data_IF_552726782666
#
_entry.id   IF_552726782666
#
_cell.length_a   1.000
_cell.length_b   1.000
_cell.length_c   1.000
_cell.angle_alpha   90.00
_cell.angle_beta   90.00
_cell.angle_gamma   90.00
#
_symmetry.space_group_name_H-M   'P 1'
#
loop_
_entity.id
_entity.type
_entity.pdbx_description
1 polymer ?
#
# COMPACT_ATOMS: atom_id res chain seq x y z
N UNK A 1 12.46 14.11 15.09
CA UNK A 1 12.60 15.63 14.06
C UNK A 1 11.19 15.73 12.78
N UNK A 2 10.14 16.50 13.56
CA UNK A 2 9.10 16.46 13.02
C UNK A 2 8.49 15.95 11.46
N UNK A 3 9.81 17.08 10.62
CA UNK A 3 9.50 17.04 9.44
C UNK A 3 10.61 16.68 8.72
N UNK A 4 10.58 16.20 7.57
CA UNK A 4 11.21 15.83 6.11
C UNK A 4 12.53 17.27 5.97
N UNK A 5 11.62 18.50 5.77
CA UNK A 5 12.67 19.83 6.16
C UNK A 5 13.18 19.92 6.81
N UNK A 6 13.00 19.38 8.04
CA UNK A 6 14.33 19.75 8.75
C UNK A 6 15.17 18.40 9.20
N UNK A 7 15.18 17.42 9.09
CA UNK A 7 15.92 16.34 8.41
C UNK A 7 17.43 16.30 7.41
N UNK A 8 16.52 17.28 6.06
CA UNK A 8 17.44 17.81 5.12
C UNK A 8 18.13 19.07 5.70
N UNK A 9 17.67 19.69 6.49
CA UNK A 9 18.41 20.68 6.79
C UNK A 9 19.65 20.73 8.01
N UNK A 10 18.82 19.56 8.88
CA UNK A 10 20.29 18.68 9.60
C UNK A 10 21.30 18.18 9.17
N UNK A 11 21.12 17.48 7.87
CA UNK A 11 22.10 16.70 7.11
C UNK A 11 23.24 18.06 6.63
N UNK A 12 22.50 18.96 6.05
CA UNK A 12 22.87 20.37 5.92
C UNK A 12 23.90 20.97 6.83
N UNK A 13 23.27 20.88 8.27
CA UNK A 13 24.21 21.67 9.09
C UNK A 13 25.42 20.78 9.72
N UNK A 14 24.86 19.32 9.57
CA UNK A 14 26.21 18.22 10.03
C UNK A 14 27.55 18.68 8.78
N UNK A 15 27.03 19.18 7.18
CA UNK A 15 28.00 19.60 6.68
C UNK A 15 29.28 20.74 6.85
N UNK A 16 27.94 21.78 7.30
CA UNK A 16 28.33 22.90 7.55
C UNK A 16 29.01 23.33 8.75
N UNK A 17 29.01 22.05 9.72
CA UNK A 17 30.02 22.07 11.02
C UNK A 17 31.17 21.66 10.39
N UNK A 18 31.24 20.97 9.24
CA UNK A 18 32.29 20.35 9.08
C UNK A 18 33.43 21.54 8.65
N UNK A 19 32.71 21.98 7.85
CA UNK A 19 33.26 23.25 7.25
C UNK A 19 33.57 24.34 8.07
N UNK A 20 32.68 24.90 9.04
CA UNK A 20 33.27 25.95 10.59
C UNK A 20 34.19 25.19 10.49
N UNK A 21 34.72 24.07 11.71
CA UNK A 21 35.78 23.63 11.82
C UNK A 21 36.82 24.15 11.06
N UNK A 22 36.90 23.72 9.33
CA UNK A 22 37.64 23.55 8.58
C UNK A 22 38.26 25.06 8.32
N UNK A 23 37.23 26.13 8.52
CA UNK A 23 37.34 27.42 8.28
C UNK A 23 38.26 28.00 9.13
N UNK A 24 37.89 27.76 10.95
CA UNK A 24 38.30 27.90 12.28
C UNK A 24 40.21 27.48 12.27
N UNK A 25 40.45 26.04 11.37
CA UNK A 25 42.02 25.43 11.50
C UNK A 25 42.68 26.00 10.57
N UNK A 26 42.07 27.00 9.40
CA UNK A 26 42.68 27.38 8.12
C UNK A 26 43.28 29.08 9.04
N UNK A 27 42.37 29.71 9.78
CA UNK A 27 42.43 30.67 10.36
C UNK A 27 43.39 30.84 11.31
N UNK A 28 43.57 29.81 11.88
CA UNK A 28 44.32 29.63 13.13
C UNK A 28 45.70 29.73 12.24
N UNK A 29 46.23 28.27 10.88
CA UNK A 29 47.13 28.74 10.10
C UNK A 29 47.71 29.80 10.09
N UNK A 30 46.49 30.43 8.95
CA UNK A 30 47.02 31.97 8.65
C UNK A 30 47.62 32.82 9.52
N UNK A 31 47.21 32.91 10.94
CA UNK A 31 47.23 33.54 11.64
C UNK A 31 49.02 33.61 12.70
N UNK A 32 48.90 31.89 12.82
CA UNK A 32 50.48 31.91 12.96
C UNK A 32 51.41 31.92 12.30
N UNK A 33 51.44 31.83 10.83
CA UNK A 33 51.72 32.03 9.51
C UNK A 33 52.19 33.89 9.54
N UNK A 34 50.88 34.81 9.81
CA UNK A 34 51.25 36.23 10.09
C UNK A 34 52.38 36.44 10.82
N UNK A 35 52.00 35.83 12.30
CA UNK A 35 52.77 36.19 13.62
C UNK A 35 54.32 35.81 13.38
N UNK A 36 54.44 34.63 12.83
CA UNK A 36 56.34 34.17 12.51
C UNK A 36 56.58 35.11 11.11
N UNK A 37 55.75 35.36 10.15
CA UNK A 37 56.44 36.58 9.52
C UNK A 37 56.49 38.16 9.87
N UNK A 38 55.94 38.15 10.61
CA UNK A 38 56.12 39.19 10.98
C UNK A 38 57.19 39.01 11.87
N UNK A 39 57.48 38.63 12.86
CA UNK A 39 58.37 38.06 13.56
C UNK A 39 59.40 38.19 12.81
N UNK A 40 59.73 37.29 11.87
CA UNK A 40 61.03 36.99 10.85
C UNK A 40 61.23 38.54 9.70
N UNK A 41 60.53 39.13 9.66
CA UNK A 41 61.01 40.67 9.19
C UNK A 41 61.38 41.91 9.72
N UNK A 42 60.90 41.69 11.31
CA UNK A 42 61.31 42.56 12.63
C UNK A 42 63.03 42.16 12.39
N UNK A 43 63.52 41.05 12.49
CA UNK A 43 64.81 40.36 12.53
C UNK A 43 65.28 40.69 11.20
N UNK A 44 65.07 40.40 10.95
CA UNK A 44 65.40 41.40 9.32
C UNK A 44 65.48 42.52 9.26
N UNK A 45 65.00 43.70 9.70
CA UNK A 45 65.02 45.19 9.54
C UNK A 45 66.41 45.06 10.41
N UNK A 46 66.09 44.36 11.93
CA UNK A 46 67.53 44.37 12.96
C UNK A 46 68.51 44.16 12.14
N UNK A 47 68.80 43.12 11.72
CA UNK A 47 70.06 42.67 10.83
C UNK A 47 70.44 44.39 9.98
N UNK A 48 69.69 44.00 8.65
CA UNK A 48 70.00 45.67 8.39
C UNK A 48 70.39 46.88 8.56
N UNK A 49 69.58 47.05 9.60
CA UNK A 49 70.08 48.13 10.64
C UNK A 49 71.91 48.32 11.17
N UNK A 50 71.88 46.66 11.96
CA UNK A 50 73.22 46.65 12.31
C UNK A 50 74.26 46.39 11.52
N UNK A 51 74.12 46.22 10.15
CA UNK A 51 74.72 45.97 9.18
C UNK A 51 75.22 47.63 8.64
N UNK A 52 73.95 48.00 8.64
CA UNK A 52 74.76 49.58 8.13
C UNK A 52 75.24 50.69 9.28
N UNK A 53 75.35 50.42 10.11
CA UNK A 53 75.31 50.55 11.39
C UNK A 53 76.98 50.37 11.34
N UNK A 54 77.96 49.35 11.13
CA UNK A 54 78.64 48.66 11.04
C UNK A 54 79.05 49.09 9.57
N UNK A 55 79.01 49.50 8.72
CA UNK A 55 79.28 49.80 7.52
C UNK A 55 80.01 51.38 7.53
N UNK A 56 78.87 52.21 8.31
CA UNK A 56 79.01 53.56 8.99
C UNK A 56 80.20 53.74 10.09
N UNK A 57 80.63 52.95 10.81
CA UNK A 57 81.77 53.01 11.76
C UNK A 57 82.77 52.62 10.52
N UNK A 58 82.86 51.53 9.82
CA UNK A 58 84.10 51.78 8.95
C UNK A 58 84.38 53.28 8.32
N UNK A 59 83.26 53.36 7.63
CA UNK A 59 83.52 54.81 6.92
C UNK A 59 83.91 55.66 7.91
N UNK A 60 83.15 56.41 9.38
CA UNK A 60 83.92 56.88 9.86
C UNK A 60 86.03 56.82 10.15
N UNK A 61 86.05 55.69 10.63
CA UNK A 61 87.18 55.29 10.86
C UNK A 61 88.21 55.56 9.45
N UNK A 62 87.58 55.46 8.42
CA UNK A 62 88.49 55.82 7.16
C UNK A 62 88.90 57.36 6.95
N UNK A 63 87.38 57.97 7.49
CA UNK A 63 87.35 59.45 7.09
C UNK A 63 88.38 60.28 8.24
N UNK A 64 88.43 59.50 9.61
CA UNK A 64 89.37 59.74 10.51
C UNK A 64 91.20 59.62 10.17
N UNK A 65 90.76 58.77 9.64
CA UNK A 65 92.66 58.70 9.01
C UNK A 65 92.77 59.89 8.33
N UNK A 66 92.42 60.48 7.47
CA UNK A 66 92.04 61.36 6.61
C UNK A 66 91.86 62.85 7.47
N UNK A 67 91.62 62.87 8.40
CA UNK A 67 91.84 64.23 9.68
C UNK A 67 92.74 64.22 10.05
N UNK A 68 93.34 62.95 10.27
CA UNK A 68 95.02 63.16 11.09
C UNK A 68 96.07 62.74 10.10
N UNK A 69 96.03 62.42 8.98
CA UNK A 69 96.79 62.70 8.01
C UNK A 69 97.37 63.73 6.95
N UNK A 70 96.28 64.34 7.12
CA UNK A 70 96.15 66.03 6.41
C UNK A 70 97.94 66.62 7.25
N UNK A 71 98.31 67.28 6.20
CA UNK A 71 99.51 68.35 6.23
C UNK A 71 98.53 69.84 7.07
N UNK A 72 97.56 70.16 7.17
CA UNK A 72 96.59 71.57 7.37
C UNK A 72 95.33 70.98 7.76
N UNK A 73 94.92 72.07 8.65
CA UNK A 73 93.16 72.06 9.25
C UNK A 73 92.87 72.44 7.63
N UNK A 74 92.48 73.14 6.84
CA UNK A 74 92.31 72.89 5.49
C UNK A 74 91.96 71.35 4.97
N UNK A 75 93.33 70.72 4.21
CA UNK A 75 92.86 69.69 3.85
C UNK A 75 92.39 68.76 5.40
N UNK A 76 92.29 68.50 6.49
CA UNK A 76 91.16 67.88 7.43
C UNK A 76 90.07 68.17 6.82
N UNK A 77 89.27 68.98 6.86
CA UNK A 77 87.78 69.91 7.03
C UNK A 77 87.45 68.83 6.39
N UNK A 78 87.19 68.37 4.94
CA UNK A 78 86.43 67.84 4.27
C UNK A 78 86.19 66.25 4.74
N UNK A 79 87.37 65.76 5.51
CA UNK A 79 87.21 64.39 5.76
C UNK A 79 85.72 64.94 7.29
N UNK A 80 86.30 65.89 8.32
CA UNK A 80 86.07 66.15 9.50
C UNK A 80 84.24 66.17 9.17
N UNK A 81 84.43 66.96 7.92
CA UNK A 81 82.29 67.05 8.03
C UNK A 81 81.94 65.70 7.40
N UNK A 82 82.82 64.88 6.36
CA UNK A 82 82.05 63.56 6.09
C UNK A 82 81.46 62.60 7.58
N UNK A 83 82.84 63.02 8.57
CA UNK A 83 82.59 62.35 9.75
C UNK A 83 81.36 62.85 10.61
N UNK A 84 81.20 64.22 10.69
CA UNK A 84 79.78 64.55 11.44
C UNK A 84 78.50 64.56 10.61
N UNK A 85 78.82 63.80 9.44
CA UNK A 85 77.38 63.41 8.59
C UNK A 85 77.43 62.43 8.39
N UNK A 86 78.01 61.10 9.25
CA UNK A 86 78.23 60.13 9.27
C UNK A 86 77.64 59.63 10.97
N UNK A 87 77.93 60.79 11.99
CA UNK A 87 77.64 60.92 12.98
C UNK A 87 76.14 61.00 13.11
N UNK A 88 75.48 61.54 12.64
CA UNK A 88 73.99 62.16 12.19
C UNK A 88 73.28 60.97 12.02
N UNK A 89 74.16 60.27 10.47
CA UNK A 89 73.30 58.47 10.49
C UNK A 89 73.46 57.59 11.12
N UNK A 90 74.82 57.25 12.30
CA UNK A 90 75.15 56.35 13.55
C UNK A 90 73.79 57.06 14.03
N UNK A 91 73.64 57.77 14.81
CA UNK A 91 72.64 58.18 15.77
C UNK A 91 71.35 57.75 15.38
N UNK A 92 70.85 58.17 14.00
CA UNK A 92 69.56 58.01 13.29
C UNK A 92 69.04 56.62 13.77
N UNK A 93 70.13 55.83 12.78
CA UNK A 93 70.15 54.16 13.04
C UNK A 93 70.08 53.41 13.87
N UNK A 94 70.94 54.29 15.06
CA UNK A 94 70.55 53.66 16.76
C UNK A 94 69.33 53.72 17.27
N UNK A 95 69.12 55.23 16.75
CA UNK A 95 67.42 55.35 17.23
C UNK A 95 66.45 54.49 16.54
N UNK A 96 66.71 54.30 15.18
CA UNK A 96 65.72 52.91 14.38
C UNK A 96 65.85 51.90 15.15
N UNK A 97 67.01 51.64 15.45
CA UNK A 97 67.51 49.92 15.57
C UNK A 97 66.58 50.02 17.47
N UNK A 98 66.71 50.92 18.37
CA UNK A 98 66.43 51.30 19.44
C UNK A 98 64.70 51.15 19.03
N UNK A 99 63.86 51.59 18.44
CA UNK A 99 62.86 51.60 18.44
C UNK A 99 61.94 49.96 17.72
N UNK A 100 62.84 49.44 16.97
CA UNK A 100 62.58 47.94 16.96
C UNK A 100 62.70 47.19 18.08
N UNK A 101 63.82 47.54 19.05
CA UNK A 101 64.34 46.25 19.76
C UNK A 101 64.35 47.50 21.13
N UNK A 102 63.03 47.53 21.75
CA UNK A 102 63.63 48.39 22.83
C UNK A 102 64.05 48.22 23.96
N UNK A 103 63.81 46.88 24.90
CA UNK A 103 63.75 45.95 25.58
C UNK A 103 65.16 45.24 25.08
N UNK A 104 66.28 45.14 24.58
CA UNK A 104 67.10 44.66 23.79
C UNK A 104 68.58 44.76 24.57
N UNK A 105 69.21 44.37 25.56
CA UNK A 105 70.17 44.59 26.40
C UNK A 105 71.72 45.25 25.38
N UNK A 106 71.60 44.34 24.33
CA UNK A 106 72.60 44.14 23.05
C UNK A 106 72.37 45.74 22.44
N UNK A 107 70.94 46.46 22.19
CA UNK A 107 71.04 47.47 21.94
C UNK A 107 70.97 48.94 22.39
N UNK A 108 70.76 48.21 23.94
CA UNK A 108 71.46 49.54 24.62
C UNK A 108 72.91 49.52 25.13
N UNK A 109 73.71 48.67 24.91
CA UNK A 109 74.80 48.75 24.68
C UNK A 109 75.95 49.20 23.55
N UNK A 110 75.04 49.03 21.89
CA UNK A 110 75.26 49.45 21.19
C UNK A 110 75.19 51.17 21.23
N UNK A 111 74.02 51.44 21.79
CA UNK A 111 74.03 53.07 22.08
C UNK A 111 74.72 53.84 22.59
N UNK A 112 75.39 52.59 23.70
CA UNK A 112 76.20 53.39 24.46
C UNK A 112 77.71 53.58 23.99
N UNK A 113 77.77 52.59 23.30
CA UNK A 113 79.37 52.09 21.90
C UNK A 113 79.16 53.03 20.93
N UNK A 114 78.42 53.50 20.43
CA UNK A 114 78.23 54.82 19.81
C UNK A 114 78.61 56.00 20.50
N UNK A 115 77.67 56.30 21.12
CA UNK A 115 78.01 57.05 21.57
C UNK A 115 79.34 57.75 22.26
N UNK A 116 79.94 57.07 22.87
CA UNK A 116 81.43 56.66 23.09
C UNK A 116 82.25 56.94 21.68
N UNK A 117 82.12 56.24 20.80
CA UNK A 117 82.85 56.06 19.65
C UNK A 117 82.48 57.41 19.04
N UNK A 118 81.37 58.61 19.10
CA UNK A 118 81.36 59.90 18.48
C UNK A 118 82.19 60.44 19.38
N UNK A 119 81.83 60.62 20.35
CA UNK A 119 82.83 61.67 21.38
C UNK A 119 84.12 61.19 21.48
N UNK A 120 85.07 60.39 21.10
CA UNK A 120 85.72 60.29 20.73
C UNK A 120 86.58 60.97 19.73
N UNK A 121 85.85 60.61 18.58
CA UNK A 121 85.96 60.98 17.20
C UNK A 121 85.50 62.56 17.20
N UNK A 122 84.90 63.15 17.88
CA UNK A 122 84.33 64.39 17.79
C UNK A 122 85.61 65.18 18.53
N UNK A 123 86.10 64.52 19.34
CA UNK A 123 87.41 65.22 19.66
C UNK A 123 88.70 65.34 18.82
N UNK A 124 88.77 63.56 18.08
CA UNK A 124 89.57 64.16 16.79
C UNK A 124 89.73 65.00 15.74
N UNK A 125 88.16 65.37 15.61
CA UNK A 125 87.84 66.76 14.54
C UNK A 125 88.44 68.04 14.36
N UNK A 126 87.65 68.11 16.49
CA UNK A 126 88.03 69.41 17.05
C UNK A 126 89.74 69.71 17.24
N UNK A 127 90.58 68.84 17.56
CA UNK A 127 92.24 68.64 17.36
C UNK A 127 92.84 69.07 15.96
N UNK A 128 91.96 68.36 14.92
CA UNK A 128 92.69 68.60 13.86
C UNK A 128 92.00 70.26 13.21
N UNK A 129 90.95 70.58 13.13
CA UNK A 129 91.04 71.75 13.28
C UNK A 129 90.75 73.09 13.89
N UNK A 130 91.31 73.20 15.56
CA UNK A 130 91.60 73.94 16.26
C UNK A 130 92.71 74.36 16.68
N UNK A 131 93.63 72.92 16.73
CA UNK A 131 95.02 73.02 17.16
C UNK A 131 96.06 72.27 16.30
N UNK A 132 95.91 70.97 15.82
CA UNK A 132 97.03 70.89 14.67
C UNK A 132 96.33 69.19 14.34
N UNK A 133 96.72 69.11 13.30
CA UNK A 133 96.91 67.12 12.69
C UNK A 133 97.67 66.49 13.22
N UNK A 134 98.34 67.15 13.77
CA UNK A 134 99.31 66.41 14.70
C UNK A 134 98.95 66.27 16.35
N UNK A 135 98.41 67.04 16.61
CA UNK A 135 97.63 66.91 17.76
C UNK A 135 96.14 65.73 17.77
N UNK A 136 95.55 66.13 16.68
CA UNK A 136 94.60 65.10 16.18
C UNK A 136 95.24 63.54 15.81
N UNK A 137 96.64 63.06 15.39
CA UNK A 137 97.19 62.25 15.15
C UNK A 137 97.55 61.47 16.42
N UNK A 138 97.94 62.03 17.32
CA UNK A 138 98.45 61.94 18.86
C UNK A 138 97.18 61.54 19.76
N UNK A 139 96.08 61.76 19.35
CA UNK A 139 94.81 61.43 19.96
C UNK A 139 93.64 60.49 18.88
N UNK A 140 93.95 60.46 17.64
CA UNK A 140 93.06 59.45 17.06
C UNK A 140 94.31 58.24 16.47
N UNK A 141 95.13 58.20 16.66
CA UNK A 141 96.14 56.89 16.52
C UNK A 141 96.84 56.55 17.98
N UNK A 142 96.38 56.40 18.67
CA UNK A 142 96.76 55.78 19.94
C UNK A 142 95.96 54.29 20.32
N UNK A 143 96.40 54.00 21.32
CA UNK A 143 95.81 52.46 22.06
C UNK A 143 94.46 52.65 22.49
N UNK A 144 94.14 53.50 23.39
CA UNK A 144 93.09 54.16 23.47
C UNK A 144 91.79 53.66 22.35
N UNK A 145 92.13 54.76 21.28
CA UNK A 145 91.43 54.86 19.71
C UNK A 145 91.07 53.24 19.54
N UNK A 146 92.35 52.28 19.46
CA UNK A 146 91.80 50.91 19.25
C UNK A 146 91.13 49.90 19.86
N UNK A 147 91.15 50.39 21.51
CA UNK A 147 90.41 49.49 22.23
C UNK A 147 89.12 50.46 22.43
N UNK A 148 88.32 51.74 21.91
CA UNK A 148 87.20 52.34 21.73
C UNK A 148 86.07 51.54 20.44
N UNK A 149 87.29 51.26 19.51
CA UNK A 149 87.07 51.22 18.05
C UNK A 149 86.62 49.32 17.76
N UNK A 150 87.78 48.13 18.90
CA UNK A 150 87.59 47.03 19.09
C UNK A 150 85.71 47.15 20.16
N UNK A 151 85.97 47.68 20.78
CA UNK A 151 85.07 47.09 22.02
C UNK A 151 83.56 47.34 21.22
N UNK A 152 83.26 48.25 20.31
CA UNK A 152 82.38 48.81 19.31
C UNK A 152 82.15 47.90 18.13
N UNK A 153 83.36 47.47 17.74
CA UNK A 153 82.92 46.13 16.54
C UNK A 153 83.02 45.21 17.20
N UNK A 154 83.41 44.56 18.62
CA UNK A 154 83.06 43.33 19.08
C UNK A 154 81.22 43.22 19.89
N UNK A 155 80.91 44.27 20.48
CA UNK A 155 79.42 44.31 20.71
C UNK A 155 78.88 44.05 19.07
N UNK A 156 78.61 45.11 17.80
CA UNK A 156 77.81 45.19 16.67
C UNK A 156 78.13 43.73 16.31
N UNK A 157 79.20 42.73 16.25
CA UNK A 157 79.53 41.34 15.75
C UNK A 157 78.82 40.71 16.31
N UNK A 158 78.70 40.86 18.25
CA UNK A 158 78.20 39.84 18.85
C UNK A 158 76.71 39.84 19.08
N UNK A 159 75.90 41.17 18.80
CA UNK A 159 74.35 41.30 18.24
C UNK A 159 74.59 40.88 17.24
N UNK A 160 75.17 41.28 15.98
CA UNK A 160 74.68 40.37 15.25
C UNK A 160 75.08 38.81 14.88
N UNK A 161 75.64 38.10 15.40
CA UNK A 161 75.68 36.85 15.66
C UNK A 161 74.29 36.37 16.43
N UNK A 162 73.73 37.33 17.40
CA UNK A 162 72.77 36.45 18.44
C UNK A 162 71.86 36.96 17.40
N UNK A 163 71.21 38.21 16.89
CA UNK A 163 70.35 38.35 16.20
C UNK A 163 70.43 37.20 14.63
N UNK A 164 71.72 36.59 14.09
CA UNK A 164 71.47 35.75 13.33
C UNK A 164 70.68 34.67 13.46
N UNK A 165 71.36 33.78 14.93
CA UNK A 165 70.74 32.94 15.26
C UNK A 165 69.30 32.93 15.64
N UNK A 166 68.97 33.74 16.27
CA UNK A 166 67.28 34.00 16.64
C UNK A 166 66.40 33.93 15.14
N UNK A 167 66.81 34.84 13.98
CA UNK A 167 66.39 34.80 13.22
C UNK A 167 66.59 33.47 12.18
N UNK A 168 67.75 32.45 12.58
CA UNK A 168 67.80 31.11 12.07
C UNK A 168 66.84 29.79 12.93
N UNK A 169 66.62 30.21 14.35
CA UNK A 169 65.79 29.63 14.67
C UNK A 169 64.40 30.27 14.51
N UNK A 170 64.25 31.20 14.15
CA UNK A 170 62.78 31.67 13.55
C UNK A 170 62.12 31.06 12.49
N UNK A 171 63.23 30.95 11.66
CA UNK A 171 63.32 30.43 10.00
C UNK A 171 63.00 28.96 10.29
N UNK A 172 63.56 28.17 11.18
CA UNK A 172 63.64 26.59 11.29
C UNK A 172 62.19 26.62 12.02
N UNK A 173 61.57 27.31 12.68
CA UNK A 173 60.27 27.34 13.58
C UNK A 173 58.98 27.83 12.17
N UNK A 174 59.16 28.22 11.41
CA UNK A 174 58.43 28.55 10.54
C UNK A 174 58.70 27.88 9.63
N UNK A 175 59.89 26.83 8.64
CA UNK A 175 59.56 26.06 7.56
C UNK A 175 59.32 24.48 8.61
N UNK A 176 58.86 24.28 9.40
CA UNK A 176 58.31 23.26 10.66
C UNK A 176 56.92 23.28 10.33
N UNK A 177 56.58 24.41 10.95
CA UNK A 177 55.07 24.74 10.74
C UNK A 177 54.48 25.12 9.19
N UNK A 178 54.99 25.36 8.46
CA UNK A 178 55.13 25.16 7.00
C UNK A 178 54.33 24.39 6.44
N UNK A 179 56.09 22.77 6.67
CA UNK A 179 55.72 21.68 6.28
C UNK A 179 54.59 20.66 7.12
N UNK A 180 54.16 21.50 8.14
CA UNK A 180 52.77 20.80 8.72
C UNK A 180 51.94 21.35 8.13
N UNK A 181 51.66 22.72 8.02
CA UNK A 181 50.44 23.08 7.55
C UNK A 181 50.26 22.54 6.35
N UNK A 182 51.16 22.40 5.70
CA UNK A 182 51.24 21.66 4.05
C UNK A 182 50.63 20.43 3.83
N UNK A 183 50.93 19.47 4.89
CA UNK A 183 50.09 18.02 5.20
C UNK A 183 49.02 18.21 5.83
N UNK A 184 49.55 18.57 6.92
CA UNK A 184 48.03 18.05 7.96
C UNK A 184 46.77 18.77 7.58
N UNK A 185 47.05 20.40 7.42
CA UNK A 185 45.67 21.28 6.97
C UNK A 185 44.89 20.05 5.73
N UNK A 186 45.82 19.94 4.74
CA UNK A 186 44.43 19.14 3.65
C UNK A 186 44.31 18.01 4.06
N UNK A 187 44.90 17.10 5.16
CA UNK A 187 44.98 15.78 5.53
C UNK A 187 43.48 15.52 6.40
N UNK A 188 43.10 17.20 7.27
CA UNK A 188 42.36 17.09 8.09
C UNK A 188 40.88 17.62 7.86
N UNK A 189 41.06 18.69 6.53
CA UNK A 189 40.44 19.52 5.96
C UNK A 189 39.83 18.17 5.04
N UNK A 190 40.60 17.03 4.57
CA UNK A 190 39.39 16.08 3.98
C UNK A 190 39.08 14.93 4.86
N UNK A 191 39.55 14.77 5.78
CA UNK A 191 38.86 13.83 7.05
C UNK A 191 37.77 14.49 7.62
N UNK A 192 37.74 15.36 7.76
CA UNK A 192 36.35 16.13 8.49
C UNK A 192 35.18 16.21 7.14
N UNK A 193 35.72 16.71 5.93
CA UNK A 193 34.64 16.71 4.88
C UNK A 193 34.13 15.08 4.55
N UNK A 194 34.86 14.14 4.62
CA UNK A 194 34.28 12.86 4.71
C UNK A 194 33.66 12.27 5.55
N UNK A 195 34.15 12.61 6.79
CA UNK A 195 33.67 12.35 8.07
C UNK A 195 31.89 13.11 8.05
N UNK A 196 31.99 14.25 7.71
CA UNK A 196 30.40 15.05 7.64
C UNK A 196 29.77 14.21 6.53
N UNK A 197 30.12 13.94 5.47
CA UNK A 197 29.52 13.51 4.69
C UNK A 197 28.98 12.33 4.86
N UNK A 198 30.38 11.35 5.19
CA UNK A 198 29.29 9.86 5.83
C UNK A 198 28.13 9.75 6.97
N UNK A 199 28.42 10.83 7.89
CA UNK A 199 27.42 11.30 8.73
C UNK A 199 26.11 11.23 8.24
N UNK A 200 26.18 12.80 7.42
CA UNK A 200 25.15 12.91 6.47
C UNK A 200 24.53 11.59 5.42
N UNK A 201 25.23 10.83 4.87
CA UNK A 201 24.66 10.05 4.41
C UNK A 201 23.97 9.06 5.02
N UNK A 202 24.94 8.35 6.26
CA UNK A 202 24.04 7.38 7.75
C UNK A 202 22.83 7.91 7.83
N UNK A 203 22.90 9.34 8.37
CA UNK A 203 21.65 10.30 8.77
C UNK A 203 20.75 10.02 7.55
N UNK A 204 20.65 10.41 6.35
CA UNK A 204 19.70 10.18 5.17
C UNK A 204 19.15 8.78 5.33
N UNK A 205 20.34 7.75 5.50
CA UNK A 205 19.70 6.64 4.74
C UNK A 205 19.22 5.78 5.78
N UNK A 206 19.34 6.61 6.97
CA UNK A 206 18.07 5.50 8.54
C UNK A 206 17.07 6.44 8.44
N UNK A 207 17.20 7.97 8.59
CA UNK A 207 15.42 8.85 8.91
C UNK A 207 15.05 8.74 7.51
N UNK A 208 15.21 9.05 6.10
CA UNK A 208 14.58 9.20 4.87
C UNK A 208 14.56 8.14 4.21
N UNK A 209 15.45 7.57 3.81
CA UNK A 209 15.65 6.69 2.15
C UNK A 209 15.39 4.93 2.94
N UNK A 210 16.06 4.36 3.96
CA UNK A 210 15.09 3.22 4.22
C UNK A 210 13.83 3.34 4.41
N UNK A 211 12.74 4.06 5.30
CA UNK A 211 11.87 4.43 5.86
C UNK A 211 10.65 4.54 4.06
N UNK A 212 11.17 5.41 3.60
CA UNK A 212 10.78 5.26 2.18
C UNK A 212 10.74 3.95 0.98
N UNK A 213 11.84 3.17 1.32
CA UNK A 213 11.85 1.83 0.41
C UNK A 213 11.24 1.28 1.72
N UNK A 214 11.22 1.22 2.28
CA UNK A 214 10.00 -0.12 3.26
C UNK A 214 8.32 0.06 2.97
N UNK A 215 8.25 1.50 2.96
CA UNK A 215 6.90 1.76 3.01
C UNK A 215 6.60 1.51 1.55
N UNK A 216 7.28 1.53 -0.10
CA UNK A 216 7.16 1.42 -1.20
C UNK A 216 7.22 -0.11 -1.32
N UNK A 217 7.72 -1.06 -1.15
CA UNK A 217 7.62 -2.08 -0.92
C UNK A 217 6.55 -2.58 -0.42
N UNK A 218 5.93 -2.48 1.02
CA UNK A 218 4.73 -2.64 1.23
C UNK A 218 3.55 -1.96 0.30
N UNK A 219 3.59 -1.09 -0.07
CA UNK A 219 2.30 -0.76 -1.21
C UNK A 219 2.76 -1.19 -2.05
N UNK A 220 3.80 -1.98 -2.87
CA UNK A 220 3.92 -2.83 -3.54
C UNK A 220 3.47 -4.44 -3.79
N UNK A 221 3.50 -4.97 -2.60
CA UNK A 221 3.08 -5.98 -2.40
C UNK A 221 1.37 -5.69 -1.76
N UNK A 222 1.02 -4.84 -1.53
CA UNK A 222 -0.40 -4.35 -1.05
C UNK A 222 -1.12 -4.67 -2.46
N UNK A 223 -0.68 -3.78 -3.71
CA UNK A 223 -1.07 -3.65 -4.97
C UNK A 223 -1.05 -5.34 -5.88
N UNK A 224 -0.44 -5.85 -4.85
CA UNK A 224 -0.05 -7.66 -5.67
C UNK A 224 -1.04 -8.36 -5.09
N UNK A 225 -2.05 -7.94 -3.95
CA UNK A 225 -3.28 -8.60 -3.42
C UNK A 225 -2.61 -9.35 -1.86
N UNK A 226 -1.40 -9.21 -1.31
CA UNK A 226 -0.55 -9.31 -0.13
C UNK A 226 -1.70 -8.55 1.16
N UNK A 227 -2.24 -8.50 1.62
CA UNK A 227 -3.03 -7.95 2.80
C UNK A 227 -2.42 -8.49 4.48
N UNK A 228 -1.66 -9.14 4.46
CA UNK A 228 -1.57 -9.58 5.66
C UNK A 228 -0.07 -9.79 6.26
N UNK A 229 0.36 -8.27 5.66
CA UNK A 229 1.81 -7.24 6.05
C UNK A 229 1.79 -6.84 7.31
N UNK A 230 2.95 -6.59 7.92
CA UNK A 230 3.07 -5.25 8.91
C UNK A 230 3.33 -3.86 8.17
N UNK A 231 2.59 -2.72 8.03
CA UNK A 231 3.30 -1.55 7.84
C UNK A 231 4.24 -1.12 9.02
N UNK A 232 5.77 -1.13 8.43
CA UNK A 232 6.46 -0.55 9.79
C UNK A 232 6.35 0.95 9.48
N UNK A 233 7.37 1.46 10.87
CA UNK A 233 6.83 2.49 11.00
C UNK A 233 5.97 3.72 11.36
N UNK A 234 4.84 3.30 11.71
CA UNK A 234 3.75 3.64 12.26
C UNK A 234 3.64 4.33 13.22
N UNK A 235 4.84 4.41 13.90
CA UNK A 235 4.88 5.02 15.55
C UNK A 235 6.09 5.99 15.36
N UNK A 236 6.07 6.38 13.82
CA UNK A 236 7.23 7.84 13.89
C UNK A 236 6.10 8.85 13.94
N UNK A 237 6.66 9.89 14.57
CA UNK A 237 5.50 11.50 14.64
C UNK A 237 6.07 12.16 13.43
N UNK A 238 6.51 11.62 12.43
CA UNK A 238 6.99 12.83 10.94
C UNK A 238 5.85 12.44 9.96
N UNK A 239 6.03 13.05 8.93
CA UNK A 239 5.66 12.91 7.76
C UNK A 239 5.63 11.58 7.19
N UNK A 240 6.85 10.92 7.49
CA UNK A 240 6.84 9.61 7.08
C UNK A 240 6.11 8.57 7.57
N UNK A 241 5.74 8.67 9.11
CA UNK A 241 4.77 8.34 10.33
C UNK A 241 3.62 8.74 9.29
N UNK A 242 2.95 9.73 9.41
CA UNK A 242 1.97 10.18 8.66
C UNK A 242 1.73 8.98 7.56
N UNK A 243 2.36 9.00 6.54
CA UNK A 243 2.42 8.11 5.49
C UNK A 243 2.24 6.34 5.61
N UNK A 244 3.25 6.13 6.64
CA UNK A 244 3.04 4.34 7.39
C UNK A 244 1.20 4.60 7.59
N UNK A 245 0.97 5.56 8.59
CA UNK A 245 -0.87 5.37 8.88
C UNK A 245 -1.42 5.34 7.66
N UNK A 246 -1.65 6.49 7.15
CA UNK A 246 -2.14 6.39 5.58
C UNK A 246 -2.09 4.93 4.85
N UNK A 247 -1.19 3.99 4.48
CA UNK A 247 -0.77 2.83 3.69
C UNK A 247 -1.18 1.96 5.20
N UNK A 248 -1.49 2.05 6.07
CA UNK A 248 -2.02 1.19 7.27
C UNK A 248 -3.70 0.91 7.04
N UNK A 249 -4.29 1.95 7.32
CA UNK A 249 -5.99 2.40 6.94
C UNK A 249 -5.96 2.02 5.17
N UNK A 250 -5.22 1.95 4.29
CA UNK A 250 -5.46 1.39 2.72
C UNK A 250 -5.25 0.31 3.09
N UNK A 251 -4.03 -0.68 3.69
CA UNK A 251 -4.03 -1.93 3.69
C UNK A 251 -5.86 -2.41 4.23
N UNK A 252 -6.26 -2.08 5.61
CA UNK A 252 -7.42 -2.76 6.24
C UNK A 252 -8.64 -2.57 5.23
N UNK A 253 -8.81 -1.11 4.33
CA UNK A 253 -9.64 -1.46 3.45
C UNK A 253 -9.53 -1.93 2.28
N UNK A 254 -8.38 -2.51 1.79
CA UNK A 254 -8.10 -3.54 0.88
C UNK A 254 -8.44 -5.06 1.63
N UNK A 255 -7.81 -5.15 2.72
CA UNK A 255 -8.35 -6.27 3.04
C UNK A 255 -9.82 -6.77 3.82
N UNK A 256 -10.69 -5.59 3.68
CA UNK A 256 -12.34 -5.80 3.74
C UNK A 256 -13.09 -5.43 2.86
N UNK A 257 -12.27 -4.87 1.65
CA UNK A 257 -12.69 -5.32 0.34
C UNK A 257 -12.59 -6.78 -0.05
N UNK A 258 -11.42 -7.53 0.11
CA UNK A 258 -11.30 -8.88 -0.31
C UNK A 258 -12.23 -9.49 0.61
N UNK A 259 -12.23 -9.44 2.11
CA UNK A 259 -13.26 -10.35 2.40
C UNK A 259 -15.06 -10.57 1.80
N UNK A 260 -15.34 -8.89 1.45
CA UNK A 260 -16.53 -9.02 1.17
C UNK A 260 -17.07 -9.45 -0.69
N UNK A 261 -15.50 -9.35 -1.23
CA UNK A 261 -16.11 -10.27 -2.26
C UNK A 261 -16.17 -11.45 -2.51
N UNK A 262 -15.56 -12.14 -1.38
CA UNK A 262 -15.24 -13.45 -0.95
C UNK A 262 -16.92 -13.88 -0.40
N UNK A 263 -17.28 -13.26 0.14
CA UNK A 263 -18.99 -13.06 0.64
C UNK A 263 -20.04 -12.63 -0.45
N UNK A 264 -19.84 -12.16 -1.39
CA UNK A 264 -20.34 -12.42 -2.91
C UNK A 264 -20.60 -13.01 -3.59
N UNK A 265 -18.95 -13.82 -3.85
CA UNK A 265 -18.55 -14.84 -4.29
C UNK A 265 -19.75 -16.39 -3.73
N UNK A 266 -19.17 -16.41 -2.39
CA UNK A 266 -20.17 -17.07 -1.65
C UNK A 266 -21.63 -17.01 -1.77
N UNK A 267 -21.96 -15.83 -1.90
CA UNK A 267 -23.37 -15.42 -1.96
C UNK A 267 -23.88 -15.97 -3.56
N UNK A 268 -23.24 -15.55 -4.35
CA UNK A 268 -23.56 -16.00 -5.29
C UNK A 268 -23.79 -17.32 -6.66
N UNK A 269 -22.81 -18.05 -5.90
CA UNK A 269 -22.67 -19.37 -5.85
C UNK A 269 -24.29 -20.15 -5.12
N UNK A 270 -23.97 -19.76 -3.80
CA UNK A 270 -25.40 -20.22 -3.18
C UNK A 270 -26.68 -20.55 -3.92
N UNK A 271 -26.93 -18.40 -4.48
CA UNK A 271 -27.90 -18.52 -5.47
C UNK A 271 -27.91 -19.16 -6.99
N UNK A 272 -26.82 -19.22 -7.43
CA UNK A 272 -27.05 -19.92 -8.75
C UNK A 272 -27.00 -21.54 -8.56
N UNK A 273 -26.64 -22.57 -7.46
CA UNK A 273 -27.34 -24.06 -6.81
C UNK A 273 -29.14 -23.85 -6.76
N UNK A 274 -29.49 -22.66 -6.27
CA UNK A 274 -31.03 -22.70 -6.22
C UNK A 274 -31.60 -22.16 -7.13
N UNK A 275 -31.06 -21.94 -8.24
CA UNK A 275 -31.67 -21.55 -9.48
C UNK A 275 -31.65 -23.23 -10.00
N UNK A 276 -30.26 -23.73 -9.80
CA UNK A 276 -30.91 -25.28 -10.53
C UNK A 276 -31.27 -26.11 -9.83
N UNK A 277 -31.58 -26.12 -8.83
CA UNK A 277 -32.43 -27.19 -7.84
C UNK A 277 -34.42 -26.75 -8.52
N UNK A 278 -34.54 -25.40 -8.86
CA UNK A 278 -35.78 -25.40 -9.04
C UNK A 278 -35.87 -25.73 -10.85
N UNK A 279 -35.02 -25.74 -11.36
CA UNK A 279 -35.44 -26.16 -12.82
C UNK A 279 -35.82 -28.06 -12.90
N UNK A 280 -34.88 -28.78 -12.11
CA UNK A 280 -35.34 -30.16 -11.69
C UNK A 280 -36.40 -30.07 -11.46
N UNK A 281 -37.11 -29.48 -10.29
CA UNK A 281 -38.57 -29.55 -9.95
C UNK A 281 -39.68 -29.52 -10.80
N UNK A 282 -39.39 -28.17 -11.87
CA UNK A 282 -40.34 -27.81 -12.78
C UNK A 282 -40.56 -28.59 -13.79
N UNK A 283 -39.27 -29.58 -14.17
CA UNK A 283 -39.24 -30.68 -15.51
C UNK A 283 -40.18 -31.65 -14.93
N UNK A 284 -40.11 -31.86 -13.09
CA UNK A 284 -40.67 -32.81 -12.73
C UNK A 284 -42.11 -33.00 -12.38
N UNK A 285 -42.61 -32.00 -12.15
CA UNK A 285 -44.02 -31.22 -12.21
C UNK A 285 -44.07 -31.48 -13.44
N UNK A 286 -43.58 -30.98 -14.43
CA UNK A 286 -44.32 -30.96 -16.34
C UNK A 286 -44.91 -32.45 -16.16
N UNK A 287 -44.00 -33.46 -16.09
CA UNK A 287 -44.21 -34.70 -16.23
C UNK A 287 -45.54 -35.35 -15.59
N UNK A 288 -45.51 -35.22 -13.92
CA UNK A 288 -47.10 -35.44 -14.08
C UNK A 288 -48.21 -35.05 -13.99
N UNK A 289 -47.72 -33.91 -14.34
CA UNK A 289 -49.02 -33.10 -15.14
C UNK A 289 -49.33 -33.53 -16.54
N UNK A 290 -48.63 -33.76 -17.25
CA UNK A 290 -48.90 -34.28 -18.65
C UNK A 290 -49.30 -35.39 -18.07
N UNK A 291 -49.11 -36.42 -17.41
CA UNK A 291 -49.59 -37.56 -17.33
C UNK A 291 -51.14 -37.55 -16.89
N UNK A 292 -51.30 -36.49 -15.59
CA UNK A 292 -53.02 -35.97 -15.34
C UNK A 292 -54.21 -35.49 -16.75
N UNK A 293 -53.03 -34.81 -17.98
CA UNK A 293 -53.66 -34.43 -18.91
C UNK A 293 -53.89 -35.49 -19.47
N UNK A 294 -53.00 -36.71 -20.05
CA UNK A 294 -53.52 -37.76 -20.93
C UNK A 294 -54.66 -38.52 -19.90
N UNK A 295 -55.20 -38.64 -18.80
CA UNK A 295 -55.66 -39.24 -18.00
C UNK A 295 -55.36 -40.22 -17.13
N UNK A 296 -53.72 -40.12 -16.63
CA UNK A 296 -52.96 -41.04 -16.16
C UNK A 296 -52.99 -40.56 -14.77
N UNK A 297 -53.73 -40.76 -14.01
CA UNK A 297 -53.96 -40.10 -11.98
C UNK A 297 -52.80 -40.85 -11.72
N UNK A 298 -52.44 -42.24 -11.74
CA UNK A 298 -51.22 -43.28 -10.97
C UNK A 298 -50.04 -43.00 -10.88
N UNK A 299 -49.58 -41.47 -11.59
CA UNK A 299 -48.24 -40.82 -11.71
C UNK A 299 -48.14 -39.65 -10.04
N UNK A 300 -47.34 -40.35 -9.61
CA UNK A 300 -46.90 -39.69 -8.40
C UNK A 300 -45.22 -38.88 -8.24
N UNK A 301 -45.52 -37.46 -8.14
CA UNK A 301 -44.13 -36.88 -8.20
C UNK A 301 -43.25 -37.22 -6.71
N UNK A 302 -42.03 -37.06 -6.88
CA UNK A 302 -41.31 -37.29 -5.93
C UNK A 302 -40.06 -36.55 -6.23
N UNK A 303 -39.36 -36.08 -5.06
CA UNK A 303 -38.36 -34.76 -5.63
C UNK A 303 -38.14 -35.20 -4.24
N UNK A 304 -36.53 -35.95 -4.22
CA UNK A 304 -35.24 -36.42 -3.16
C UNK A 304 -35.39 -35.38 -2.25
N UNK A 305 -34.63 -34.15 -2.41
CA UNK A 305 -34.12 -33.00 -1.75
C UNK A 305 -34.80 -31.99 -1.94
N UNK A 306 -36.61 -31.82 -1.25
CA UNK A 306 -37.50 -30.93 -1.46
C UNK A 306 -37.10 -29.76 -0.11
N UNK A 307 -37.09 -28.83 -0.09
CA UNK A 307 -37.46 -27.97 1.15
C UNK A 307 -38.82 -27.91 1.54
N UNK A 308 -39.19 -27.40 2.64
CA UNK A 308 -40.57 -27.40 3.37
C UNK A 308 -41.60 -26.94 2.55
N UNK A 309 -41.58 -26.14 1.61
CA UNK A 309 -42.35 -25.47 0.40
C UNK A 309 -42.63 -26.60 -0.65
N UNK A 310 -41.69 -26.68 -0.70
CA UNK A 310 -41.75 -27.66 -2.28
C UNK A 310 -42.43 -29.12 -1.81
N UNK A 311 -42.18 -29.60 -0.68
CA UNK A 311 -42.94 -31.06 -0.05
C UNK A 311 -44.15 -30.75 0.12
N UNK A 312 -44.74 -29.67 0.54
CA UNK A 312 -46.13 -29.37 0.25
C UNK A 312 -46.54 -29.55 -0.75
N UNK A 313 -46.36 -29.03 -1.75
CA UNK A 313 -46.23 -28.87 -3.19
C UNK A 313 -46.41 -29.95 -3.97
N UNK A 314 -45.59 -30.85 -3.79
CA UNK A 314 -45.24 -32.27 -3.77
C UNK A 314 -46.69 -33.10 -3.24
N UNK A 315 -46.81 -32.88 -1.77
CA UNK A 315 -47.80 -33.63 -1.52
C UNK A 315 -49.37 -33.41 -2.29
N UNK A 316 -49.38 -31.95 -1.91
CA UNK A 316 -50.68 -31.25 -2.73
C UNK A 316 -50.95 -32.37 -4.36
N UNK A 317 -49.67 -32.08 -4.90
CA UNK A 317 -50.43 -33.16 -6.38
C UNK A 317 -50.62 -34.55 -6.04
N UNK A 318 -49.78 -35.09 -5.16
CA UNK A 318 -49.99 -36.25 -4.92
C UNK A 318 -51.69 -36.85 -4.24
N UNK A 319 -52.06 -35.73 -3.57
CA UNK A 319 -52.93 -35.89 -3.09
C UNK A 319 -54.08 -35.83 -4.47
N UNK A 320 -54.10 -34.71 -4.98
CA UNK A 320 -55.21 -34.29 -6.19
C UNK A 320 -55.15 -35.60 -7.25
N UNK A 321 -54.22 -35.91 -7.65
CA UNK A 321 -54.40 -37.66 -8.52
C UNK A 321 -54.45 -38.87 -7.94
N UNK A 322 -54.27 -38.49 -6.33
CA UNK A 322 -54.88 -40.07 -5.42
C UNK A 322 -56.57 -39.47 -5.55
N UNK A 323 -57.14 -38.80 -5.53
CA UNK A 323 -58.50 -38.65 -5.18
C UNK A 323 -58.74 -38.76 -6.05
N UNK A 324 -58.30 -38.04 -7.78
CA UNK A 324 -59.11 -37.96 -8.99
C UNK A 324 -59.12 -39.43 -9.80
N UNK A 325 -57.98 -40.45 -9.17
CA UNK A 325 -57.83 -41.88 -9.82
C UNK A 325 -58.72 -42.77 -9.10
N UNK A 326 -59.13 -42.59 -8.20
CA UNK A 326 -59.99 -43.31 -7.08
C UNK A 326 -61.34 -42.86 -7.18
N UNK A 327 -61.44 -41.82 -8.00
CA UNK A 327 -63.01 -41.36 -8.28
C UNK A 327 -63.35 -41.89 -9.09
N UNK A 328 -62.30 -41.95 -10.74
CA UNK A 328 -62.58 -41.66 -12.12
C UNK A 328 -62.78 -43.28 -11.98
N UNK A 329 -62.00 -44.58 -11.27
CA UNK A 329 -61.76 -45.84 -11.37
C UNK A 329 -63.29 -46.28 -11.15
N UNK A 330 -63.85 -45.77 -9.63
CA UNK A 330 -65.06 -46.39 -9.09
C UNK A 330 -65.96 -45.86 -9.72
N UNK A 331 -66.30 -44.96 -10.65
CA UNK A 331 -67.27 -44.59 -11.45
C UNK A 331 -67.30 -45.36 -12.74
N UNK A 332 -66.30 -45.84 -13.07
CA UNK A 332 -66.02 -46.60 -14.28
C UNK A 332 -66.95 -47.66 -14.56
N UNK A 333 -66.15 -48.63 -12.92
CA UNK A 333 -66.50 -49.82 -12.28
C UNK A 333 -68.04 -49.59 -12.06
N UNK A 334 -68.64 -48.79 -11.46
CA UNK A 334 -70.25 -48.89 -11.50
C UNK A 334 -70.59 -48.50 -12.67
N UNK A 335 -70.55 -47.85 -13.58
CA UNK A 335 -71.11 -47.72 -15.37
C UNK A 335 -70.78 -49.03 -15.97
N UNK A 336 -69.79 -49.62 -15.59
CA UNK A 336 -69.57 -51.56 -16.63
C UNK A 336 -70.35 -51.68 -15.44
N UNK A 337 -70.42 -51.79 -14.66
CA UNK A 337 -71.86 -53.28 -14.09
C UNK A 337 -73.32 -52.60 -13.90
N UNK A 338 -73.44 -51.28 -14.34
CA UNK A 338 -74.60 -50.79 -14.96
C UNK A 338 -74.96 -51.42 -16.55
N UNK A 339 -73.70 -51.08 -16.89
CA UNK A 339 -73.89 -51.50 -18.69
C UNK A 339 -73.78 -53.21 -18.65
N UNK A 340 -73.44 -54.14 -17.82
CA UNK A 340 -73.30 -55.43 -17.55
C UNK A 340 -75.00 -55.69 -17.41
N UNK A 341 -75.52 -54.74 -16.68
CA UNK A 341 -77.02 -55.43 -16.67
C UNK A 341 -77.03 -56.04 -15.04
N UNK A 342 -76.25 -55.17 -14.34
CA UNK A 342 -75.93 -55.22 -12.41
C UNK A 342 -76.85 -54.15 -12.39
N UNK A 343 -77.55 -53.77 -11.89
CA UNK A 343 -78.57 -52.65 -10.85
C UNK A 343 -78.32 -52.91 -9.61
N UNK A 344 -77.18 -53.34 -8.97
CA UNK A 344 -77.62 -53.76 -7.72
C UNK A 344 -76.02 -52.81 -7.01
N UNK A 345 -75.33 -52.84 -8.20
CA UNK A 345 -74.21 -52.09 -7.75
C UNK A 345 -74.33 -50.34 -7.46
N UNK A 346 -73.41 -50.05 -6.26
CA UNK A 346 -73.64 -48.65 -5.82
C UNK A 346 -72.11 -48.23 -5.79
N UNK A 347 -72.42 -46.82 -5.44
CA UNK A 347 -70.97 -46.07 -5.48
C UNK A 347 -70.68 -45.39 -3.73
N UNK A 348 -69.84 -46.22 -3.15
CA UNK A 348 -70.35 -46.03 -1.31
C UNK A 348 -68.91 -44.78 -0.95
N UNK A 349 -68.25 -44.62 -1.61
CA UNK A 349 -66.97 -43.63 -1.37
C UNK A 349 -67.33 -42.27 -0.87
N UNK A 350 -66.84 -41.42 0.29
CA UNK A 350 -67.19 -40.17 0.44
C UNK A 350 -66.73 -39.06 -0.69
N UNK A 351 -67.61 -38.82 -1.83
CA UNK A 351 -66.91 -37.68 -2.30
C UNK A 351 -67.26 -36.11 -1.88
N UNK A 352 -66.34 -35.37 -2.46
CA UNK A 352 -66.63 -33.54 -2.06
C UNK A 352 -66.52 -33.16 -3.72
N UNK A 353 -67.55 -32.22 -3.45
CA UNK A 353 -67.84 -30.84 -4.72
C UNK A 353 -68.18 -31.91 -5.59
N UNK A 354 -67.72 -31.89 -6.87
CA UNK A 354 -68.15 -32.19 -8.14
C UNK A 354 -68.16 -33.99 -8.04
N UNK A 355 -67.31 -34.51 -7.67
CA UNK A 355 -67.69 -36.04 -7.55
C UNK A 355 -68.48 -36.42 -6.37
N UNK A 356 -68.50 -35.78 -5.30
CA UNK A 356 -69.94 -36.05 -5.02
C UNK A 356 -71.13 -36.05 -5.86
N UNK A 357 -71.19 -34.81 -6.20
CA UNK A 357 -72.44 -34.80 -7.29
C UNK A 357 -72.60 -35.58 -8.73
N UNK A 358 -71.21 -36.40 -8.83
CA UNK A 358 -71.13 -37.41 -10.25
C UNK A 358 -71.35 -38.97 -9.24
N UNK A 359 -71.09 -38.90 -8.35
CA UNK A 359 -71.71 -40.16 -7.49
C UNK A 359 -73.14 -40.35 -7.44
N UNK A 360 -73.76 -39.03 -6.86
CA UNK A 360 -75.12 -38.99 -6.66
C UNK A 360 -76.03 -39.04 -8.29
N UNK A 361 -75.72 -38.58 -9.25
CA UNK A 361 -76.40 -38.63 -10.35
C UNK A 361 -76.24 -40.17 -11.00
N UNK A 362 -74.85 -41.02 -10.69
CA UNK A 362 -75.11 -42.19 -10.76
C UNK A 362 -75.76 -43.07 -10.41
N UNK A 363 -75.89 -43.41 -8.55
CA UNK A 363 -76.76 -44.23 -7.97
C UNK A 363 -78.13 -43.81 -8.37
N UNK A 364 -78.10 -42.36 -8.65
CA UNK A 364 -80.25 -41.77 -9.05
C UNK A 364 -80.32 -42.83 -10.52
N UNK A 365 -79.14 -42.93 -11.57
CA UNK A 365 -79.36 -43.37 -12.48
C UNK A 365 -79.48 -44.90 -12.55
N UNK A 366 -79.15 -45.82 -11.87
CA UNK A 366 -79.21 -46.91 -11.29
C UNK A 366 -80.31 -47.45 -10.74
N UNK A 367 -80.59 -46.37 -9.65
CA UNK A 367 -82.12 -46.96 -9.15
C UNK A 367 -83.29 -46.93 -10.10
N UNK A 368 -83.36 -45.89 -11.00
CA UNK A 368 -84.58 -45.27 -11.89
C UNK A 368 -84.85 -46.51 -13.11
N UNK A 369 -83.14 -47.29 -13.60
CA UNK A 369 -83.42 -48.43 -14.44
C UNK A 369 -83.50 -49.82 -13.39
N UNK A 370 -83.04 -49.71 -12.45
CA UNK A 370 -83.35 -50.69 -11.34
C UNK A 370 -85.28 -50.91 -11.00
N UNK A 371 -86.26 -49.42 -11.04
CA UNK A 371 -87.41 -49.49 -10.87
C UNK A 371 -87.64 -50.00 -12.06
N UNK A 372 -87.36 -49.68 -13.37
CA UNK A 372 -87.99 -49.42 -14.93
C UNK A 372 -88.45 -51.20 -15.19
N UNK A 373 -87.05 -51.70 -14.76
CA UNK A 373 -86.61 -53.33 -14.68
C UNK A 373 -88.00 -54.00 -14.20
N UNK A 374 -88.11 -53.44 -13.02
CA UNK A 374 -88.89 -54.35 -12.17
C UNK A 374 -90.38 -54.38 -12.41
N UNK A 375 -90.68 -52.67 -12.77
CA UNK A 375 -92.19 -52.78 -13.35
C UNK A 375 -92.26 -53.75 -15.09
N UNK A 376 -91.37 -53.50 -15.64
CA UNK A 376 -90.94 -54.55 -16.51
C UNK A 376 -91.59 -55.66 -16.58
N UNK A 377 -90.77 -56.59 -15.28
CA UNK A 377 -90.88 -58.26 -14.47
C UNK A 377 -92.48 -57.99 -13.74
N UNK A 378 -92.64 -57.40 -13.35
CA UNK A 378 -94.56 -57.35 -12.85
C UNK A 378 -95.23 -57.02 -14.11
N UNK A 379 -95.51 -56.40 -14.84
CA UNK A 379 -96.35 -56.12 -16.03
C UNK A 379 -96.07 -57.69 -16.87
N UNK A 380 -95.24 -57.82 -17.34
CA UNK A 380 -94.74 -59.18 -18.01
C UNK A 380 -95.64 -60.56 -17.37
N UNK A 381 -94.99 -60.26 -15.92
CA UNK A 381 -96.20 -61.39 -15.04
C UNK A 381 -97.28 -61.36 -15.48
N UNK A 382 -97.90 -60.37 -14.86
CA UNK A 382 -99.76 -60.04 -15.05
C UNK A 382 -99.74 -60.30 -16.93
N UNK A 383 -99.36 -59.91 -17.88
CA UNK A 383 -99.49 -60.55 -19.54
C UNK A 383 -99.10 -62.04 -19.14
N UNK A 384 -98.56 -62.95 -18.55
CA UNK A 384 -98.57 -64.00 -18.51
C UNK A 384 -99.83 -64.72 -17.83
N UNK A 385 -100.11 -63.97 -16.82
CA UNK A 385 -101.66 -64.80 -15.92
C UNK A 385 -102.60 -64.28 -16.80
N UNK A 386 -102.92 -63.09 -16.81
CA UNK A 386 -103.98 -62.73 -18.74
C UNK A 386 -103.79 -63.84 -19.54
N UNK A 387 -102.78 -64.18 -20.41
CA UNK A 387 -102.42 -65.22 -21.24
C UNK A 387 -102.97 -66.50 -21.24
N UNK A 388 -102.58 -67.11 -19.72
CA UNK A 388 -103.30 -68.48 -19.23
C UNK A 388 -104.76 -68.56 -18.73
N UNK A 389 -104.97 -67.15 -18.90
CA UNK A 389 -106.70 -67.39 -19.14
C UNK A 389 -107.59 -67.23 -19.76
N UNK A 390 -107.41 -66.46 -21.03
CA UNK A 390 -107.29 -66.80 -21.97
C UNK A 390 -107.16 -68.57 -22.66
N UNK A 391 -105.96 -68.24 -22.65
CA UNK A 391 -106.24 -69.77 -23.08
C UNK A 391 -106.97 -70.95 -22.28
N UNK A 392 -107.39 -71.17 -20.99
CA UNK A 392 -108.67 -71.64 -20.39
C UNK A 392 -109.82 -71.05 -21.00
N UNK A 393 -110.39 -69.96 -20.75
CA UNK A 393 -111.28 -69.78 -21.86
C UNK A 393 -111.46 -69.66 -23.01
N UNK A 394 -110.41 -70.37 -23.61
CA UNK A 394 -110.69 -70.75 -25.56
C UNK A 394 -110.99 -72.16 -25.18
N UNK A 395 -110.41 -72.97 -24.08
CA UNK A 395 -110.34 -74.71 -24.28
C UNK A 395 -112.20 -74.44 -23.76
N UNK A 396 -112.55 -73.99 -22.45
CA UNK A 396 -113.96 -73.97 -22.22
C UNK A 396 -114.80 -73.35 -23.44
N UNK A 397 -114.60 -72.67 -24.75
CA UNK A 397 -115.54 -72.42 -25.25
C UNK A 397 -115.22 -73.46 -26.65
N UNK A 398 -114.13 -74.24 -26.77
CA UNK A 398 -114.25 -74.96 -27.77
C UNK A 398 -115.12 -76.32 -27.15
N UNK A 399 -115.11 -76.92 -26.34
CA UNK A 399 -116.01 -77.59 -25.37
C UNK A 399 -117.22 -77.66 -26.00
N UNK A 400 -117.54 -76.28 -25.31
CA UNK A 400 -118.92 -75.69 -25.65
C UNK A 400 -119.24 -75.75 -26.93
N UNK A 401 -118.62 -75.02 -28.00
CA UNK A 401 -118.79 -75.43 -29.34
C UNK A 401 -118.67 -77.39 -29.89
N UNK A 402 -118.36 -78.19 -29.34
CA UNK A 402 -118.49 -78.97 -29.57
C UNK A 402 -119.34 -79.49 -29.03
N UNK A 403 -120.05 -79.29 -27.87
CA UNK A 403 -121.08 -79.80 -27.48
C UNK A 403 -122.73 -79.30 -28.32
N UNK A 404 -121.99 -78.12 -28.65
CA UNK A 404 -123.16 -77.47 -29.84
C UNK A 404 -123.23 -78.24 -30.99
N UNK A 405 -122.06 -78.68 -31.25
CA UNK A 405 -122.12 -79.37 -32.52
C UNK A 405 -122.74 -80.48 -32.61
N UNK A 406 -122.28 -81.40 -31.32
CA UNK A 406 -123.30 -82.30 -31.02
C UNK A 406 -124.74 -82.85 -30.95
N UNK A 407 -125.50 -81.35 -30.46
CA UNK A 407 -126.50 -81.50 -30.03
C UNK A 407 -127.63 -80.84 -31.55
N UNK A 408 -126.76 -80.15 -32.18
CA UNK A 408 -127.48 -79.65 -34.02
C UNK A 408 -126.98 -81.25 -34.59
N UNK A 409 -126.38 -82.13 -34.67
CA UNK A 409 -126.15 -83.35 -35.43
C UNK A 409 -127.83 -84.11 -34.56
N UNK A 410 -127.49 -84.19 -33.14
CA UNK A 410 -128.96 -85.01 -33.14
C UNK A 410 -130.38 -84.30 -33.16
N UNK A 411 -130.04 -83.08 -33.64
CA UNK A 411 -131.33 -82.39 -34.33
C UNK A 411 -131.16 -82.64 -35.46
N UNK A 412 -130.62 -82.62 -36.44
CA UNK A 412 -130.45 -83.14 -37.50
C UNK A 412 -131.00 -84.21 -37.90
N UNK A 413 -130.49 -85.61 -36.65
CA UNK A 413 -130.96 -86.90 -37.07
C UNK A 413 -132.19 -87.16 -36.87
N UNK A 414 -132.95 -86.24 -35.58
CA UNK A 414 -134.22 -86.36 -35.34
C UNK A 414 -135.24 -85.66 -36.51
N UNK A 415 -134.68 -84.43 -37.15
CA UNK A 415 -135.15 -83.94 -38.09
C UNK A 415 -135.40 -84.36 -39.15
N UNK A 416 -134.35 -85.68 -39.79
CA UNK A 416 -134.37 -86.26 -41.05
C UNK A 416 -135.18 -88.07 -40.66
N UNK A 417 -135.19 -88.09 -39.40
CA UNK A 417 -135.95 -89.35 -38.79
C UNK A 417 -137.68 -88.65 -38.67
N UNK A 418 -138.02 -87.65 -38.42
CA UNK A 418 -139.43 -87.14 -38.54
C UNK A 418 -139.52 -86.78 -40.42
N UNK A 419 -138.59 -86.49 -41.06
CA UNK A 419 -139.19 -86.24 -42.38
C UNK A 419 -138.93 -87.75 -42.93
N UNK A 420 -138.76 -88.80 -42.64
CA UNK A 420 -138.61 -90.27 -42.96
C UNK A 420 -140.22 -90.37 -42.61
N UNK A 421 -140.64 -90.56 -41.50
CA UNK A 421 -141.84 -90.50 -40.47
C UNK A 421 -142.96 -89.77 -41.18
N UNK A 422 -142.78 -88.52 -41.88
CA UNK A 422 -143.70 -88.19 -42.19
C UNK A 422 -143.85 -88.60 -44.30
N UNK A 423 -142.80 -88.71 -44.70
CA UNK A 423 -142.63 -89.45 -45.89
C UNK A 423 -143.53 -90.56 -45.95
N UNK A 424 -143.17 -91.63 -44.95
CA UNK A 424 -143.96 -92.56 -45.08
C UNK A 424 -145.51 -92.64 -44.74
N UNK A 425 -145.85 -91.58 -43.65
CA UNK A 425 -147.22 -91.26 -43.15
C UNK A 425 -148.13 -90.87 -44.38
N UNK A 426 -147.06 -90.52 -45.68
CA UNK A 426 -147.87 -89.35 -47.01
C UNK A 426 -148.07 -91.11 -47.96
N UNK A 427 -147.06 -91.53 -48.29
CA UNK A 427 -147.36 -92.89 -48.53
C UNK A 427 -148.30 -93.76 -48.49
N UNK A 428 -148.87 -94.19 -46.72
CA UNK A 428 -149.63 -94.79 -46.69
C UNK A 428 -150.99 -94.74 -46.69
N UNK A 429 -151.12 -92.69 -46.29
CA UNK A 429 -152.40 -92.15 -47.10
C UNK A 429 -152.41 -92.42 -48.40
N UNK A 430 -151.55 -92.28 -49.45
CA UNK A 430 -151.94 -92.47 -50.91
C UNK A 430 -152.36 -93.87 -51.34
N UNK A 431 -151.73 -95.04 -50.64
CA UNK A 431 -152.42 -96.06 -50.79
C UNK A 431 -154.38 -96.34 -49.89
N UNK A 432 -154.66 -95.66 -49.50
CA UNK A 432 -155.68 -95.81 -49.13
C UNK A 432 -156.84 -95.30 -49.70
N UNK A 433 -156.26 -94.29 -50.11
CA UNK A 433 -157.34 -93.86 -51.69
C UNK A 433 -157.41 -94.04 -52.66
#
# INVERSE_FOLDING_TARGET
MKSIRIKIVAMLAIVAVGAIVSAGLSLYALSRANDLNQRSSLQGDIALLTERLNGLVTGVVMEARGVYMSKAAAEAEPFAKGMESRFEQLRKLTTDLKRLAPANEGVTRIEKAIGEFITFRSETIRLGREVSTTAANAQGNNELNRANRKALNDVLVTFGAQNEAAANALGQEADVFTKQVQWILPTVLLAALLASLAAALLFAQRSITRPLIDLGGVMQRLTAGDTKLEVPHIGRQDEIGAMARAVSVLRESTEQVAVLQEQERAASAARLARVQSMEAVVTDVGEVVAAAASGDFSARLEIEHADEQMQKLVAGINEINAVVDSATSEFAAALQAVAGGDLTARIETAYRGKFAELKGAINETVDRLSSTVRTIQTTSADVGLAAREITMGADDLSKRTEEQASSLEETAATTEELAASVKASAQASRQAA
#
